data_IF_925085181096
#
_entry.id   IF_925085181096
#
_cell.length_a   1.000
_cell.length_b   1.000
_cell.length_c   1.000
_cell.angle_alpha   90.00
_cell.angle_beta   90.00
_cell.angle_gamma   90.00
#
_symmetry.space_group_name_H-M   'P 1'
#
loop_
_entity.id
_entity.type
_entity.pdbx_description
1 polymer ?
#
# COMPACT_ATOMS: atom_id res chain seq x y z
N UNK A 1 -8.78 20.49 -11.99
CA UNK A 1 -10.19 19.86 -12.62
C UNK A 1 -10.57 19.37 -11.50
N UNK A 2 -11.74 20.58 -11.01
CA UNK A 2 -12.35 20.05 -9.99
C UNK A 2 -12.93 18.88 -9.88
N UNK A 3 -12.73 17.71 -8.78
CA UNK A 3 -13.37 16.67 -8.57
C UNK A 3 -14.68 16.61 -8.60
N UNK A 4 -15.65 17.00 -9.26
CA UNK A 4 -17.15 16.90 -9.18
C UNK A 4 -18.01 15.75 -8.27
N UNK A 5 -18.21 15.81 -7.38
CA UNK A 5 -19.75 14.58 -6.72
C UNK A 5 -18.93 13.90 -5.81
N UNK A 6 -17.94 13.98 -5.21
CA UNK A 6 -17.38 13.31 -3.82
C UNK A 6 -18.34 13.91 -2.16
N UNK A 7 -18.98 13.35 -1.92
CA UNK A 7 -19.70 14.38 -0.62
C UNK A 7 -18.77 14.59 0.52
N UNK A 8 -17.87 13.52 0.60
CA UNK A 8 -16.88 13.39 1.36
C UNK A 8 -15.42 13.71 1.10
N UNK A 9 -15.05 15.24 1.75
CA UNK A 9 -13.49 15.48 0.82
C UNK A 9 -13.05 15.64 1.91
N UNK A 10 -11.60 15.03 2.08
CA UNK A 10 -10.84 14.79 3.27
C UNK A 10 -9.30 15.42 3.20
N UNK A 11 -9.02 16.79 3.65
CA UNK A 11 -7.56 17.25 3.73
C UNK A 11 -7.00 16.83 4.87
N UNK A 12 -6.08 15.18 4.56
CA UNK A 12 -4.97 14.66 5.23
C UNK A 12 -3.86 15.24 5.23
N UNK A 13 -3.13 15.59 6.41
CA UNK A 13 -2.07 16.48 6.91
C UNK A 13 -1.09 16.00 7.56
N UNK A 14 0.01 15.67 7.81
CA UNK A 14 0.89 15.89 8.76
C UNK A 14 1.75 16.70 9.33
N UNK A 15 2.05 17.06 10.90
CA UNK A 15 2.79 17.96 11.29
C UNK A 15 3.82 17.47 12.18
N UNK A 16 4.82 18.29 12.83
CA UNK A 16 5.16 18.04 13.68
C UNK A 16 5.14 19.16 14.46
N UNK A 17 6.06 20.33 15.28
CA UNK A 17 5.73 21.80 15.75
C UNK A 17 5.47 22.91 14.72
N UNK A 18 5.09 23.20 13.80
CA UNK A 18 4.95 23.58 12.70
C UNK A 18 3.42 23.06 12.22
N UNK A 19 2.41 23.89 13.10
CA UNK A 19 0.96 23.53 12.53
C UNK A 19 0.57 24.47 11.43
N UNK A 20 1.23 25.44 10.88
CA UNK A 20 1.13 26.50 10.15
C UNK A 20 0.79 25.87 8.58
N UNK A 21 1.69 24.50 8.45
CA UNK A 21 1.45 24.27 7.08
C UNK A 21 -0.34 23.66 6.89
N UNK A 22 -1.07 23.23 7.93
CA UNK A 22 -2.93 22.69 7.96
C UNK A 22 -3.54 24.45 7.48
N UNK A 23 -3.40 25.47 7.63
CA UNK A 23 -4.10 26.43 6.89
C UNK A 23 -3.43 26.86 6.10
N UNK A 24 -2.19 27.25 5.64
CA UNK A 24 -1.65 27.33 4.63
C UNK A 24 -2.10 26.59 3.13
N UNK A 25 -2.02 25.31 3.61
CA UNK A 25 -2.54 24.27 2.51
C UNK A 25 -4.08 24.50 2.30
N UNK A 26 -5.02 24.61 3.50
CA UNK A 26 -6.05 25.06 3.07
C UNK A 26 -6.71 26.26 2.50
N UNK A 27 -5.65 27.42 2.84
CA UNK A 27 -5.82 28.55 2.13
C UNK A 27 -5.66 28.58 0.58
N UNK A 28 -4.41 27.65 0.14
CA UNK A 28 -3.82 27.39 -1.20
C UNK A 28 -5.05 26.39 -1.94
N UNK A 29 -5.67 25.43 -1.17
CA UNK A 29 -6.44 24.83 -1.54
C UNK A 29 -8.14 25.60 -1.95
N UNK A 30 -8.61 25.96 -1.09
CA UNK A 30 -9.79 26.90 -0.91
C UNK A 30 -10.01 27.89 -1.20
N UNK A 31 -9.04 28.83 -1.02
CA UNK A 31 -9.33 30.26 -1.55
C UNK A 31 -8.15 30.64 -3.06
N UNK A 32 -6.77 30.28 -2.79
CA UNK A 32 -5.85 30.89 -4.04
C UNK A 32 -6.32 30.35 -5.03
N UNK A 33 -6.77 29.17 -5.00
CA UNK A 33 -7.29 28.41 -6.48
C UNK A 33 -8.18 29.17 -7.15
N UNK A 34 -7.69 28.97 -8.88
CA UNK A 34 -8.83 29.33 -9.67
C UNK A 34 -10.09 28.52 -9.60
N UNK A 35 -10.13 27.13 -9.26
CA UNK A 35 -11.13 25.82 -9.11
C UNK A 35 -11.09 25.64 -7.45
N UNK A 36 -11.80 26.21 -6.57
CA UNK A 36 -11.82 26.16 -5.33
C UNK A 36 -12.08 24.59 -4.67
N UNK A 37 -10.97 23.75 -3.97
CA UNK A 37 -11.27 22.76 -3.59
C UNK A 37 -11.44 22.42 -1.95
N UNK A 38 -12.73 23.37 -1.60
CA UNK A 38 -12.92 22.94 -0.28
C UNK A 38 -13.08 21.38 0.51
N UNK A 39 -12.55 21.14 1.18
CA UNK A 39 -12.52 19.93 2.49
C UNK A 39 -14.43 20.02 3.13
N UNK A 40 -14.64 18.80 3.03
CA UNK A 40 -15.74 18.73 4.28
C UNK A 40 -14.79 18.08 5.65
N UNK A 41 -13.68 17.75 5.73
CA UNK A 41 -13.47 17.34 6.83
C UNK A 41 -12.03 17.63 6.84
N UNK A 42 -11.28 18.01 7.92
CA UNK A 42 -9.46 18.26 8.26
C UNK A 42 -9.43 16.70 8.92
N UNK A 43 -7.93 15.94 8.67
CA UNK A 43 -7.30 15.22 9.62
C UNK A 43 -6.02 15.67 9.99
N UNK A 44 -5.50 15.41 11.15
CA UNK A 44 -3.82 16.12 11.22
C UNK A 44 -4.11 14.43 12.33
N UNK A 45 -2.24 13.88 11.19
CA UNK A 45 -1.32 13.11 12.08
C UNK A 45 -0.21 13.48 12.71
N UNK A 46 0.29 13.04 14.14
CA UNK A 46 1.16 13.96 14.61
C UNK A 46 1.60 13.24 15.88
N UNK A 47 2.51 13.92 16.23
CA UNK A 47 3.08 13.27 18.04
C UNK A 47 2.05 14.02 19.14
N UNK A 48 2.66 13.62 20.02
CA UNK A 48 1.65 14.80 21.28
C UNK A 48 2.61 15.82 21.48
N UNK A 49 3.39 16.22 21.41
CA UNK A 49 3.62 17.86 21.23
C UNK A 49 3.41 18.23 19.71
N UNK A 50 3.07 17.55 18.91
CA UNK A 50 2.27 18.73 17.48
C UNK A 50 0.85 18.98 17.77
N UNK A 51 0.19 17.35 18.38
CA UNK A 51 -1.06 17.67 18.87
C UNK A 51 -1.66 19.00 19.56
N UNK A 52 -0.98 19.25 20.84
CA UNK A 52 -0.92 19.93 21.61
C UNK A 52 -1.04 21.39 21.30
N UNK A 53 0.54 21.64 20.53
CA UNK A 53 0.59 22.73 19.58
C UNK A 53 -0.30 23.23 18.40
N UNK A 54 -0.98 22.29 17.83
CA UNK A 54 -2.41 22.29 16.85
C UNK A 54 -3.19 22.47 17.46
N UNK A 55 -3.51 21.99 18.69
CA UNK A 55 -4.75 22.55 19.75
C UNK A 55 -5.24 23.80 19.87
N UNK A 56 -3.78 24.22 20.85
CA UNK A 56 -3.87 25.57 20.79
C UNK A 56 -4.05 26.38 19.57
N UNK A 57 -2.58 26.30 18.44
CA UNK A 57 -2.70 27.62 17.58
C UNK A 57 -3.72 27.45 16.73
N UNK A 58 -4.25 26.14 16.28
CA UNK A 58 -5.57 26.10 15.10
C UNK A 58 -6.62 26.25 15.43
N UNK A 59 -7.34 25.53 16.97
CA UNK A 59 -8.50 25.41 17.40
C UNK A 59 -9.14 25.79 18.34
N UNK A 60 -7.96 26.56 19.35
CA UNK A 60 -8.65 27.62 20.24
C UNK A 60 -9.77 28.91 19.43
N UNK A 61 -10.96 28.48 20.13
CA UNK A 61 -12.15 29.22 19.89
C UNK A 61 -12.04 30.57 19.72
N UNK A 62 -11.03 31.16 20.08
CA UNK A 62 -11.01 32.86 20.28
C UNK A 62 -9.63 32.98 19.66
N UNK A 63 -8.88 32.35 19.40
CA UNK A 63 -7.26 32.72 18.60
C UNK A 63 -6.93 31.56 17.62
N UNK A 64 -7.50 30.98 17.49
CA UNK A 64 -7.14 29.82 16.38
C UNK A 64 -7.30 29.98 15.21
N UNK A 65 -6.10 29.84 14.64
CA UNK A 65 -6.00 30.21 13.43
C UNK A 65 -7.02 29.68 11.71
N UNK A 66 -7.40 28.28 12.49
CA UNK A 66 -8.21 27.95 11.83
C UNK A 66 -9.40 28.55 11.56
N UNK A 67 -9.84 28.63 12.65
CA UNK A 67 -11.25 29.80 12.86
C UNK A 67 -10.87 31.08 11.80
N UNK A 68 -10.32 31.51 12.46
CA UNK A 68 -9.71 32.88 11.52
C UNK A 68 -9.93 32.96 10.40
N UNK A 69 -9.28 31.96 9.69
CA UNK A 69 -9.35 31.69 8.01
C UNK A 69 -10.68 31.38 7.40
N UNK A 70 -11.50 30.29 8.53
CA UNK A 70 -12.48 30.23 7.77
C UNK A 70 -13.39 31.78 8.36
N UNK A 71 -13.49 32.07 9.01
CA UNK A 71 -13.41 33.73 9.19
C UNK A 71 -13.69 34.39 8.37
N UNK A 72 -12.68 34.94 7.78
CA UNK A 72 -12.17 35.84 6.37
C UNK A 72 -12.60 35.53 5.33
N UNK A 73 -12.65 33.81 4.97
CA UNK A 73 -13.00 33.69 3.62
C UNK A 73 -14.27 33.08 3.75
N UNK A 74 -15.20 32.84 4.87
CA UNK A 74 -16.34 32.74 4.49
C UNK A 74 -16.97 31.03 4.88
N UNK A 75 -15.72 30.54 5.37
CA UNK A 75 -16.02 28.70 5.39
C UNK A 75 -16.52 28.25 6.70
N UNK A 76 -16.89 29.05 7.45
CA UNK A 76 -17.36 28.42 8.70
C UNK A 76 -18.51 27.67 8.32
N UNK A 77 -18.43 26.88 9.66
CA UNK A 77 -19.54 25.69 9.40
C UNK A 77 -19.29 24.77 8.02
N UNK A 78 -18.87 24.90 7.17
CA UNK A 78 -18.35 24.20 6.20
C UNK A 78 -17.73 22.80 6.11
N UNK A 79 -16.07 23.35 7.30
CA UNK A 79 -14.99 21.89 7.27
C UNK A 79 -15.12 21.90 8.55
N UNK A 80 -15.31 20.37 9.16
CA UNK A 80 -15.38 19.68 9.98
C UNK A 80 -13.80 19.59 10.64
N UNK A 81 -12.82 20.10 11.45
CA UNK A 81 -11.79 19.76 12.48
C UNK A 81 -11.85 20.08 13.81
N UNK A 82 -12.55 19.06 14.38
CA UNK A 82 -12.69 18.79 15.42
C UNK A 82 -11.55 18.17 16.55
N UNK A 83 -10.77 18.31 17.91
CA UNK A 83 -9.76 18.07 18.13
C UNK A 83 -9.74 16.42 18.29
N UNK A 84 -10.63 15.73 17.98
CA UNK A 84 -10.47 14.45 17.70
C UNK A 84 -10.19 13.70 16.50
N UNK A 85 -10.49 14.60 15.25
CA UNK A 85 -9.35 14.84 14.05
C UNK A 85 -8.16 14.99 14.14
N UNK A 86 -7.49 15.09 15.27
CA UNK A 86 -5.78 15.44 15.57
C UNK A 86 -5.37 14.00 15.93
N UNK A 87 -5.29 13.14 15.05
CA UNK A 87 -4.40 11.48 15.23
C UNK A 87 -3.18 11.29 15.60
N UNK A 88 -3.23 10.89 17.31
CA UNK A 88 -1.58 11.16 17.75
C UNK A 88 -1.17 9.66 17.59
N UNK A 89 -0.02 9.62 16.78
CA UNK A 89 0.69 8.46 16.72
C UNK A 89 0.94 7.54 18.19
N UNK A 90 0.72 6.32 18.12
CA UNK A 90 1.09 5.20 19.17
C UNK A 90 1.74 3.91 19.03
N UNK A 91 2.91 3.85 20.48
CA UNK A 91 3.23 2.82 20.39
C UNK A 91 2.44 1.56 20.41
N UNK A 92 3.26 0.21 20.14
CA UNK A 92 2.36 -0.93 20.18
C UNK A 92 1.91 -1.15 21.47
N UNK A 93 2.46 -0.76 22.65
CA UNK A 93 1.30 -0.84 24.12
C UNK A 93 0.11 0.43 24.16
N UNK A 94 0.04 1.28 23.08
CA UNK A 94 -0.93 2.38 22.82
C UNK A 94 -1.15 3.60 23.29
N UNK A 95 0.52 3.44 23.84
CA UNK A 95 0.55 4.74 24.45
C UNK A 95 0.96 6.11 23.56
N UNK A 96 0.95 7.29 23.45
CA UNK A 96 0.98 8.15 22.53
C UNK A 96 2.50 8.49 22.68
N UNK A 97 3.11 8.85 21.36
CA UNK A 97 4.40 8.97 21.19
C UNK A 97 4.82 10.68 21.43
N UNK A 98 5.39 11.23 22.35
CA UNK A 98 6.17 12.11 22.86
C UNK A 98 6.60 12.83 21.38
N UNK A 99 7.95 12.54 20.78
CA UNK A 99 8.09 12.45 18.90
C UNK A 99 8.78 11.59 18.26
N UNK A 100 9.02 11.49 17.10
CA UNK A 100 9.89 10.36 16.46
C UNK A 100 11.09 10.73 16.63
N UNK A 101 12.19 9.91 17.71
CA UNK A 101 13.37 9.76 17.96
C UNK A 101 14.64 8.81 17.42
N UNK A 102 13.46 7.09 17.34
CA UNK A 102 14.29 5.95 17.26
C UNK A 102 13.90 5.77 16.04
N UNK A 103 14.53 4.09 15.25
CA UNK A 103 13.99 3.09 14.13
C UNK A 103 12.87 2.67 14.31
N UNK A 104 11.94 2.90 15.82
CA UNK A 104 11.21 1.75 16.19
C UNK A 104 9.96 2.82 16.11
N UNK A 105 10.18 4.31 16.70
CA UNK A 105 9.33 4.68 16.52
C UNK A 105 9.03 5.43 14.92
N UNK A 106 9.87 5.40 14.18
CA UNK A 106 10.05 5.49 12.75
C UNK A 106 8.83 4.42 11.91
N UNK A 107 9.15 3.48 12.42
CA UNK A 107 8.04 2.36 11.79
C UNK A 107 6.96 2.90 12.63
N UNK A 108 6.61 2.75 13.91
CA UNK A 108 5.10 2.78 14.23
C UNK A 108 4.80 4.19 13.64
N UNK A 109 5.44 5.30 13.05
CA UNK A 109 5.03 6.54 12.29
C UNK A 109 4.40 5.78 10.90
N UNK A 110 5.10 5.32 10.45
CA UNK A 110 4.70 4.41 9.18
C UNK A 110 3.73 3.90 9.11
N UNK A 111 3.50 2.84 10.05
CA UNK A 111 2.35 1.87 10.60
C UNK A 111 0.63 2.81 10.76
N UNK A 112 1.11 3.82 11.27
CA UNK A 112 -0.24 4.59 11.65
C UNK A 112 -0.33 5.63 10.50
N UNK A 113 0.13 6.41 9.46
CA UNK A 113 -0.03 6.87 8.55
C UNK A 113 -0.54 6.08 6.97
N UNK A 114 -0.07 4.71 7.43
CA UNK A 114 -0.47 3.66 6.44
C UNK A 114 -1.95 3.20 6.82
N UNK A 115 -1.95 3.07 8.14
CA UNK A 115 -3.27 2.45 8.45
C UNK A 115 -4.55 3.43 8.33
N UNK A 116 -4.07 4.74 8.69
CA UNK A 116 -5.55 5.80 8.21
C UNK A 116 -5.44 5.91 7.22
N UNK A 117 -4.83 6.24 5.97
CA UNK A 117 -5.04 6.25 4.23
C UNK A 117 -5.33 5.30 4.14
N UNK A 118 -4.88 3.66 4.65
CA UNK A 118 -5.88 2.75 3.80
C UNK A 118 -7.32 2.84 4.48
N UNK A 119 -7.58 3.13 6.08
CA UNK A 119 -8.85 3.50 6.11
C UNK A 119 -10.03 4.39 5.52
N UNK A 120 -9.52 5.79 5.16
CA UNK A 120 -10.01 6.23 4.23
C UNK A 120 -10.05 6.33 3.01
N UNK A 121 -9.32 5.71 2.08
CA UNK A 121 -9.39 5.18 0.78
C UNK A 121 -10.44 4.06 0.70
N UNK A 122 -10.54 3.19 1.75
CA UNK A 122 -11.78 1.99 2.15
C UNK A 122 -13.15 3.01 1.17
N UNK A 123 -13.64 4.18 2.12
CA UNK A 123 -14.84 4.99 1.28
C UNK A 123 -14.67 5.36 0.15
N UNK A 124 -15.51 4.51 -0.89
CA UNK A 124 -15.84 5.28 -1.99
C UNK A 124 -16.21 6.34 -2.01
N UNK A 125 -17.42 7.06 -1.37
CA UNK A 125 -17.94 8.25 -1.60
C UNK A 125 -16.35 9.49 -1.52
N UNK A 126 -15.46 9.10 -0.38
CA UNK A 126 -14.79 10.26 0.02
C UNK A 126 -13.55 10.10 -1.23
N UNK A 127 -13.26 11.97 -1.20
CA UNK A 127 -12.04 12.13 -1.72
C UNK A 127 -10.73 12.47 -0.96
N UNK A 128 -9.31 11.94 -1.35
CA UNK A 128 -8.50 12.16 -0.25
C UNK A 128 -7.49 13.29 -0.84
N UNK A 129 -7.50 14.59 -0.48
CA UNK A 129 -5.99 15.44 -0.53
C UNK A 129 -5.06 15.55 0.40
N UNK A 130 -3.97 15.07 0.24
CA UNK A 130 -2.74 14.90 0.98
C UNK A 130 -1.81 15.78 1.09
N UNK A 131 -1.67 16.10 2.26
CA UNK A 131 -0.40 17.27 2.09
C UNK A 131 1.00 16.67 2.99
N UNK A 132 1.82 16.50 2.19
CA UNK A 132 3.18 16.40 3.22
C UNK A 132 3.98 17.34 3.21
N UNK A 133 3.76 18.68 3.26
CA UNK A 133 4.27 20.14 3.79
C UNK A 133 4.99 20.09 4.99
N UNK A 134 4.50 18.95 6.24
CA UNK A 134 5.20 19.05 7.54
C UNK A 134 5.18 18.01 8.17
N UNK A 135 5.55 17.85 9.31
CA UNK A 135 6.12 16.89 10.34
C UNK A 135 7.48 16.48 10.24
N UNK A 136 7.95 15.64 10.28
CA UNK A 136 9.62 15.04 10.05
C UNK A 136 9.57 14.29 8.36
N UNK A 137 10.64 14.73 8.26
CA UNK A 137 10.66 14.24 7.11
C UNK A 137 10.57 13.01 6.50
N UNK A 138 10.43 12.22 7.19
CA UNK A 138 9.77 10.19 7.30
C UNK A 138 8.70 10.22 6.90
N UNK A 139 7.50 11.33 7.95
CA UNK A 139 6.45 11.26 7.64
C UNK A 139 5.66 11.97 6.36
N UNK A 140 6.01 12.81 5.21
CA UNK A 140 5.93 13.02 4.36
C UNK A 140 6.31 11.88 3.17
N UNK A 141 7.67 11.18 3.45
CA UNK A 141 7.73 10.07 2.36
C UNK A 141 6.51 8.95 2.55
N UNK A 142 6.30 8.72 4.11
CA UNK A 142 5.35 7.78 4.33
C UNK A 142 3.87 7.76 3.96
N UNK A 143 3.35 8.78 4.47
CA UNK A 143 2.52 9.39 3.78
C UNK A 143 1.72 9.53 2.46
N UNK A 144 2.88 10.00 1.88
CA UNK A 144 2.85 9.50 0.09
C UNK A 144 3.02 8.57 -0.54
N UNK A 145 3.46 7.43 0.07
CA UNK A 145 4.08 6.34 -0.22
C UNK A 145 2.47 5.18 0.27
N UNK A 146 2.45 5.71 0.97
CA UNK A 146 0.85 5.20 1.85
C UNK A 146 0.00 5.34 0.51
N UNK A 147 -0.09 6.35 -0.28
CA UNK A 147 -0.61 6.94 -1.08
C UNK A 147 -0.68 6.20 -2.19
N UNK A 148 0.68 5.80 -2.60
CA UNK A 148 0.59 5.26 -3.53
C UNK A 148 0.28 3.94 -3.66
N UNK A 149 0.29 3.25 -2.25
CA UNK A 149 -0.24 2.00 -2.09
C UNK A 149 -1.57 1.60 -2.21
N UNK A 150 -2.80 2.63 -1.70
CA UNK A 150 -3.96 3.00 -1.40
C UNK A 150 -4.74 3.76 -2.25
N UNK A 151 -4.49 4.86 -2.83
CA UNK A 151 -4.61 6.37 -3.50
C UNK A 151 -5.46 5.62 -4.95
N UNK A 152 -6.52 6.12 -5.03
CA UNK A 152 -7.37 6.04 -6.35
C UNK A 152 -7.46 7.07 -7.34
N UNK A 153 -8.07 7.04 -8.47
CA UNK A 153 -8.25 8.41 -9.47
C UNK A 153 -8.59 9.54 -8.43
N UNK A 154 -9.54 9.60 -7.78
CA UNK A 154 -9.68 10.67 -7.15
C UNK A 154 -8.67 11.38 -6.07
N UNK A 155 -7.68 10.89 -5.90
CA UNK A 155 -7.11 11.06 -4.77
C UNK A 155 -5.44 11.84 -5.22
N UNK A 156 -5.38 13.11 -4.19
CA UNK A 156 -4.30 14.17 -4.57
C UNK A 156 -3.40 14.17 -3.62
N UNK A 157 -2.18 14.15 -3.86
CA UNK A 157 -0.81 14.31 -3.08
C UNK A 157 -0.25 16.03 -3.63
N UNK A 158 0.01 17.30 -2.26
CA UNK A 158 0.45 18.38 -2.78
C UNK A 158 1.74 18.13 -1.29
N UNK A 159 2.35 20.05 -1.76
CA UNK A 159 3.24 20.46 -1.08
C UNK A 159 2.78 21.60 -1.11
N UNK A 160 2.36 22.50 0.15
CA UNK A 160 1.95 24.05 0.03
C UNK A 160 3.44 24.48 0.38
N UNK A 161 3.88 25.74 -0.60
CA UNK A 161 5.07 26.35 -0.84
C UNK A 161 4.87 27.78 -0.08
N UNK A 162 5.49 28.11 1.19
CA UNK A 162 5.20 29.84 1.03
C UNK A 162 6.25 30.82 0.85
N UNK A 163 6.09 32.01 0.12
CA UNK A 163 7.70 33.05 -0.11
C UNK A 163 8.27 33.72 0.96
N UNK A 164 9.66 33.69 1.13
CA UNK A 164 9.99 34.56 2.07
C UNK A 164 10.07 35.31 2.08
N UNK A 165 10.10 36.21 3.31
CA UNK A 165 9.95 35.46 4.40
C UNK A 165 9.26 35.03 5.59
N UNK A 166 7.78 34.36 4.45
CA UNK A 166 6.46 34.32 5.53
C UNK A 166 7.09 33.08 6.23
N UNK A 167 7.78 32.11 4.97
CA UNK A 167 7.85 30.43 5.35
C UNK A 167 8.39 30.34 7.03
N UNK A 168 9.10 31.31 7.28
CA UNK A 168 9.72 31.19 8.12
C UNK A 168 9.41 32.09 10.03
N UNK A 169 8.49 32.68 9.59
CA UNK A 169 7.46 33.48 10.45
C UNK A 169 6.37 32.44 11.28
N UNK A 170 6.80 32.19 12.55
CA UNK A 170 5.88 31.39 13.92
C UNK A 170 4.73 32.38 13.59
N UNK A 171 4.06 33.52 13.43
CA UNK A 171 3.14 34.01 13.49
C UNK A 171 2.43 34.40 12.04
N UNK A 172 2.87 33.65 11.01
CA UNK A 172 2.08 33.54 9.72
C UNK A 172 1.38 32.28 9.22
N UNK A 173 -0.15 31.91 9.38
CA UNK A 173 -0.21 30.79 9.12
C UNK A 173 -1.15 30.93 7.92
N UNK A 174 -1.72 32.08 7.13
CA UNK A 174 -1.99 32.46 6.40
C UNK A 174 -2.27 33.70 5.80
N UNK A 175 -2.28 34.27 4.41
CA UNK A 175 -2.60 35.70 3.88
C UNK A 175 -3.78 36.00 4.30
N UNK A 176 -4.13 36.69 5.37
CA UNK A 176 -5.45 37.47 6.17
C UNK A 176 -6.13 38.30 4.33
N UNK A 177 -7.26 38.09 5.15
CA UNK A 177 -8.18 38.98 3.74
C UNK A 177 -8.02 40.60 4.36
N UNK A 178 -7.87 41.01 5.26
CA UNK A 178 -6.96 42.18 5.78
C UNK A 178 -5.80 42.06 6.25
N UNK A 179 -4.70 42.77 4.88
CA UNK A 179 -3.80 42.85 5.47
C UNK A 179 -2.94 43.66 6.29
N UNK A 180 -2.15 42.70 7.16
CA UNK A 180 -1.52 43.54 8.60
C UNK A 180 0.12 43.97 7.97
N UNK A 181 0.47 44.28 9.16
CA UNK A 181 2.12 43.95 9.40
C UNK A 181 2.69 43.43 10.33
N UNK A 182 3.70 42.18 9.54
CA UNK A 182 4.23 41.36 10.56
C UNK A 182 5.58 41.71 10.52
N UNK A 183 6.32 41.34 11.80
CA UNK A 183 8.10 42.08 11.21
C UNK A 183 9.01 40.29 11.90
N UNK A 184 10.03 40.77 10.86
CA UNK A 184 10.96 39.21 10.60
C UNK A 184 11.67 39.36 11.87
N UNK A 185 12.09 37.99 12.15
CA UNK A 185 13.00 37.78 13.24
C UNK A 185 14.07 39.30 13.98
N UNK A 186 14.85 39.81 12.91
CA UNK A 186 15.74 41.49 12.56
C UNK A 186 15.15 42.46 13.23
N UNK A 187 13.41 42.27 12.69
CA UNK A 187 12.31 43.15 13.54
C UNK A 187 12.26 44.03 12.05
N UNK A 188 12.53 43.61 10.74
CA UNK A 188 11.57 44.54 9.28
C UNK A 188 10.79 43.76 9.38
N UNK A 189 9.48 44.84 8.79
CA UNK A 189 8.28 44.96 9.01
C UNK A 189 7.97 44.41 7.67
N UNK A 190 6.76 43.50 7.26
CA UNK A 190 6.99 43.03 6.17
C UNK A 190 5.27 43.08 6.50
N UNK A 191 4.69 43.06 5.09
CA UNK A 191 3.31 43.48 5.04
C UNK A 191 2.63 42.20 3.87
N UNK A 192 1.31 41.47 4.98
CA UNK A 192 0.82 40.42 4.80
C UNK A 192 0.12 39.49 3.11
N UNK A 193 -0.08 41.25 2.55
CA UNK A 193 -0.20 41.14 1.27
C UNK A 193 0.64 40.75 0.01
N UNK A 194 1.90 40.75 0.41
CA UNK A 194 2.96 40.04 -0.28
C UNK A 194 3.60 38.97 -0.10
N UNK A 195 2.40 38.11 0.84
CA UNK A 195 2.29 36.65 0.74
C UNK A 195 2.34 35.87 -0.42
N UNK A 196 2.93 34.73 -0.70
CA UNK A 196 2.14 34.12 -1.90
C UNK A 196 2.38 32.88 -1.27
N UNK A 197 1.16 32.06 -1.32
CA UNK A 197 0.97 30.77 -0.86
C UNK A 197 0.74 30.13 -2.40
N UNK A 198 1.51 28.83 -2.42
CA UNK A 198 1.21 28.00 -3.59
C UNK A 198 0.99 26.84 -3.32
N UNK A 199 0.17 25.99 -4.34
CA UNK A 199 0.11 24.67 -3.76
C UNK A 199 1.02 23.80 -5.35
N UNK A 200 1.71 23.16 -4.65
CA UNK A 200 2.53 21.88 -5.78
C UNK A 200 1.92 20.44 -5.89
N UNK A 201 1.55 20.28 -6.83
CA UNK A 201 1.23 19.02 -7.23
C UNK A 201 2.21 18.02 -7.96
N UNK A 202 2.23 16.62 -6.59
CA UNK A 202 2.89 16.07 -6.42
C UNK A 202 2.53 14.60 -7.17
N UNK A 203 2.92 14.03 -8.43
CA UNK A 203 2.37 13.02 -9.33
C UNK A 203 2.71 11.93 -8.65
N UNK A 204 1.81 10.44 -8.48
CA UNK A 204 2.38 9.85 -8.00
C UNK A 204 1.91 8.38 -8.15
N UNK A 205 2.64 7.22 -8.37
CA UNK A 205 1.98 5.87 -8.83
C UNK A 205 0.86 5.46 -8.24
N UNK A 206 0.02 4.96 -8.38
CA UNK A 206 -1.31 3.88 -7.93
C UNK A 206 -0.62 2.33 -8.50
N UNK A 207 -0.82 2.19 -7.15
CA UNK A 207 -0.16 0.57 -6.59
C UNK A 207 -1.41 -0.50 -6.19
N UNK A 208 -2.74 0.12 -5.87
CA UNK A 208 -3.61 -0.23 -5.13
C UNK A 208 -3.89 -1.77 -5.82
N UNK A 209 -4.18 -1.85 -7.44
CA UNK A 209 -4.75 -2.63 -8.15
C UNK A 209 -3.59 -4.06 -8.15
N UNK A 210 -2.63 -3.55 -8.07
CA UNK A 210 -1.24 -4.69 -7.87
C UNK A 210 -1.24 -5.08 -6.72
N UNK A 211 -2.07 -4.97 -5.16
CA UNK A 211 -1.89 -5.45 -4.03
C UNK A 211 -3.05 -6.81 -3.90
N UNK A 212 -2.66 -7.77 -2.75
CA UNK A 212 -3.72 -8.47 -3.12
C UNK A 212 -4.69 -7.71 -1.98
N UNK A 213 -5.92 -8.70 -2.37
CA UNK A 213 -6.97 -8.18 -1.50
C UNK A 213 -7.01 -7.99 -0.47
N UNK A 214 -6.31 -9.32 0.53
CA UNK A 214 -5.66 -9.37 1.87
C UNK A 214 -5.03 -7.92 2.42
N UNK A 215 -4.32 -7.44 1.70
CA UNK A 215 -3.52 -6.78 1.97
C UNK A 215 -3.78 -4.97 2.01
N UNK A 216 -4.86 -5.34 1.33
CA UNK A 216 -6.10 -3.53 1.41
C UNK A 216 -6.86 -4.14 2.35
N UNK A 217 -7.58 -4.86 3.36
CA UNK A 217 -8.67 -5.55 3.91
C UNK A 217 -7.91 -5.47 5.24
N UNK A 218 -7.04 -5.94 5.57
CA UNK A 218 -6.02 -6.33 6.76
C UNK A 218 -5.17 -5.38 6.83
N UNK A 219 -4.79 -5.13 8.28
CA UNK A 219 -3.38 -4.37 9.19
C UNK A 219 -2.39 -4.85 8.86
N UNK A 220 -2.07 -5.26 7.81
CA UNK A 220 -0.29 -5.53 7.21
C UNK A 220 0.18 -4.00 7.39
N UNK A 221 1.29 -4.24 8.10
CA UNK A 221 2.76 -3.25 8.49
C UNK A 221 3.17 -2.97 6.80
N UNK A 222 3.49 -1.71 6.84
CA UNK A 222 4.46 -0.80 6.10
C UNK A 222 4.91 -1.36 5.23
N UNK A 223 6.38 -1.95 6.57
CA UNK A 223 7.63 -2.90 5.27
C UNK A 223 6.95 -4.25 4.43
N UNK A 224 5.54 -4.67 5.34
CA UNK A 224 5.13 -6.11 4.78
C UNK A 224 4.48 -5.58 3.00
N UNK A 225 3.70 -4.70 3.42
CA UNK A 225 3.24 -4.39 2.14
C UNK A 225 4.15 -3.37 0.51
N UNK A 226 5.59 -3.08 1.30
CA UNK A 226 6.16 -2.42 0.27
C UNK A 226 6.68 -4.01 -0.49
N UNK A 227 7.51 -5.00 0.55
CA UNK A 227 7.97 -5.95 0.37
C UNK A 227 7.02 -6.88 -0.50
N UNK A 228 5.53 -6.63 -0.94
CA UNK A 228 4.36 -7.04 -1.23
C UNK A 228 4.13 -6.52 -2.87
N UNK A 229 4.58 -5.38 -2.82
CA UNK A 229 4.42 -4.55 -4.14
C UNK A 229 5.51 -4.96 -4.88
N UNK A 230 6.95 -4.96 -4.29
CA UNK A 230 8.25 -5.09 -4.61
C UNK A 230 8.70 -6.42 -5.44
N UNK A 231 7.63 -7.42 -5.24
CA UNK A 231 7.08 -8.72 -5.64
C UNK A 231 6.65 -8.69 -7.14
N UNK A 232 6.23 -7.63 -7.77
CA UNK A 232 5.66 -7.53 -8.89
C UNK A 232 6.45 -7.04 -9.92
N UNK A 233 7.37 -5.91 -9.38
CA UNK A 233 8.49 -5.88 -10.23
C UNK A 233 10.09 -6.40 -10.21
N UNK A 234 10.31 -7.07 -9.14
CA UNK A 234 11.18 -8.15 -9.40
C UNK A 234 10.95 -9.11 -10.20
N UNK A 235 11.94 -9.61 -11.05
CA UNK A 235 12.53 -10.79 -11.59
C UNK A 235 11.75 -12.06 -11.23
N UNK A 236 11.04 -12.76 -11.46
CA UNK A 236 10.20 -13.74 -10.71
C UNK A 236 11.11 -14.90 -10.64
N UNK A 237 11.12 -15.50 -9.56
CA UNK A 237 12.00 -16.88 -8.91
C UNK A 237 11.21 -18.03 -8.08
N UNK A 238 10.93 -19.23 -8.25
CA UNK A 238 10.16 -20.05 -7.99
C UNK A 238 11.54 -21.42 -7.27
N UNK A 239 10.89 -21.36 -5.79
CA UNK A 239 11.75 -22.74 -4.71
C UNK A 239 10.76 -22.72 -3.84
N UNK A 240 11.07 -24.30 -4.32
CA UNK A 240 10.52 -25.47 -3.37
C UNK A 240 11.10 -25.63 -1.77
N UNK A 241 10.51 -25.54 -0.90
CA UNK A 241 10.28 -26.36 0.90
C UNK A 241 9.40 -27.44 1.06
N UNK A 242 9.80 -28.40 0.43
CA UNK A 242 9.06 -29.45 0.74
C UNK A 242 8.21 -29.82 1.80
N UNK A 243 9.46 -29.96 3.13
CA UNK A 243 9.01 -30.11 3.86
C UNK A 243 7.84 -29.35 5.14
N UNK A 244 8.37 -28.24 4.77
CA UNK A 244 7.22 -26.92 5.39
C UNK A 244 5.87 -27.12 4.48
N UNK A 245 5.79 -27.78 3.32
CA UNK A 245 4.84 -27.63 2.47
C UNK A 245 4.79 -26.09 2.13
N UNK A 246 5.62 -25.22 1.66
CA UNK A 246 5.67 -24.05 1.06
C UNK A 246 6.08 -24.06 -0.31
N UNK A 247 6.04 -23.12 -0.78
CA UNK A 247 6.69 -22.59 -2.17
C UNK A 247 6.73 -21.19 -2.02
N UNK A 248 8.24 -20.89 -2.58
CA UNK A 248 8.48 -19.32 -2.47
C UNK A 248 8.16 -18.89 -4.16
N UNK A 249 7.96 -18.00 -4.21
CA UNK A 249 7.12 -16.91 -5.56
C UNK A 249 8.08 -15.51 -4.77
N UNK A 250 9.18 -15.71 -5.46
CA UNK A 250 10.39 -14.50 -5.05
C UNK A 250 10.39 -14.76 -3.73
N UNK A 251 10.41 -13.47 -3.07
CA UNK A 251 10.64 -13.36 -1.61
C UNK A 251 9.41 -13.85 -0.31
N UNK A 252 7.86 -14.31 -1.31
CA UNK A 252 6.59 -14.17 -0.75
C UNK A 252 6.58 -15.86 -0.85
N UNK A 253 6.74 -16.15 0.65
CA UNK A 253 6.36 -17.90 1.18
C UNK A 253 4.44 -18.04 0.29
N UNK A 254 3.93 -18.72 0.04
CA UNK A 254 2.92 -19.18 -0.38
C UNK A 254 2.90 -20.64 0.37
N UNK A 255 1.89 -20.75 1.18
CA UNK A 255 1.08 -22.36 1.41
C UNK A 255 0.36 -22.87 0.91
N UNK A 256 0.72 -24.45 0.36
CA UNK A 256 -0.34 -25.32 -0.87
C UNK A 256 -0.60 -26.45 0.27
N UNK A 257 -1.61 -26.78 -0.49
CA UNK A 257 -2.20 -28.11 0.17
C UNK A 257 -0.93 -29.08 -0.14
N UNK A 258 -0.28 -30.40 0.38
CA UNK A 258 0.59 -31.63 0.37
C UNK A 258 0.58 -31.88 -1.50
N UNK A 259 -0.91 -32.64 -1.40
CA UNK A 259 -0.97 -32.61 -3.06
C UNK A 259 -0.95 -31.43 -3.96
N UNK A 260 -1.40 -30.70 -3.84
CA UNK A 260 -1.34 -29.63 -4.70
C UNK A 260 0.82 -28.70 -5.26
N UNK A 261 1.19 -29.11 -3.84
CA UNK A 261 2.54 -28.69 -3.89
C UNK A 261 3.28 -29.37 -4.84
N UNK A 262 3.08 -30.73 -4.27
CA UNK A 262 4.03 -32.06 -4.92
C UNK A 262 3.58 -31.92 -6.23
N UNK A 263 2.69 -31.41 -7.28
CA UNK A 263 1.64 -31.66 -8.29
C UNK A 263 2.75 -30.45 -9.23
N UNK A 264 2.73 -28.94 -8.09
CA UNK A 264 3.46 -27.89 -8.85
C UNK A 264 4.92 -28.04 -8.54
N UNK A 265 5.20 -28.55 -7.88
CA UNK A 265 6.84 -28.99 -7.82
C UNK A 265 7.10 -30.26 -8.76
N UNK A 266 6.24 -31.33 -9.27
CA UNK A 266 6.55 -32.18 -10.09
C UNK A 266 6.62 -31.09 -11.90
N UNK A 267 5.60 -30.16 -11.81
CA UNK A 267 5.69 -29.75 -12.95
C UNK A 267 7.00 -28.69 -12.88
N UNK A 268 6.50 -27.96 -12.21
CA UNK A 268 8.33 -27.01 -12.41
C UNK A 268 9.67 -27.38 -12.17
N UNK A 269 9.55 -29.05 -11.46
CA UNK A 269 11.13 -29.96 -12.09
C UNK A 269 10.55 -30.55 -13.80
N UNK A 270 9.44 -30.48 -14.37
CA UNK A 270 9.54 -30.78 -15.89
C UNK A 270 9.99 -29.86 -16.71
N UNK A 271 9.34 -28.49 -16.15
CA UNK A 271 10.25 -27.02 -16.25
C UNK A 271 11.21 -26.98 -16.91
N UNK A 272 11.68 -27.08 -15.61
CA UNK A 272 13.50 -26.97 -15.15
C UNK A 272 14.84 -28.05 -16.13
N UNK A 273 13.77 -29.14 -16.11
CA UNK A 273 14.13 -30.28 -16.85
C UNK A 273 14.24 -30.33 -18.22
N UNK A 274 13.13 -29.72 -18.98
CA UNK A 274 13.01 -29.77 -20.20
C UNK A 274 11.87 -30.92 -20.79
N UNK A 275 11.56 -31.49 -19.98
CA UNK A 275 10.64 -32.47 -19.87
C UNK A 275 9.53 -32.82 -20.83
N UNK A 276 9.01 -33.22 -21.94
CA UNK A 276 8.30 -33.18 -22.08
C UNK A 276 8.14 -32.25 -23.71
N UNK A 277 7.57 -30.80 -23.72
CA UNK A 277 7.73 -30.13 -25.29
C UNK A 277 7.95 -28.56 -24.52
N UNK A 278 9.17 -28.42 -23.88
CA UNK A 278 10.04 -27.55 -23.83
C UNK A 278 9.68 -26.78 -21.94
N UNK A 279 9.57 -28.35 -21.30
CA UNK A 279 9.25 -28.24 -20.39
C UNK A 279 7.04 -28.44 -19.65
N UNK A 280 6.70 -28.58 -21.28
CA UNK A 280 4.81 -28.60 -20.70
C UNK A 280 5.06 -30.28 -21.37
N UNK A 281 4.06 -30.83 -19.98
CA UNK A 281 3.73 -31.81 -20.45
C UNK A 281 2.23 -32.38 -20.51
N UNK A 282 2.05 -33.40 -21.60
CA UNK A 282 0.70 -34.01 -21.72
C UNK A 282 0.22 -34.88 -20.50
N UNK A 283 -1.19 -34.86 -20.91
CA UNK A 283 -1.80 -35.99 -19.54
C UNK A 283 -1.13 -37.13 -19.95
N UNK A 284 -1.12 -37.59 -21.23
CA UNK A 284 -0.58 -38.85 -21.61
C UNK A 284 0.46 -38.94 -21.62
N UNK A 285 1.73 -38.58 -21.49
CA UNK A 285 3.31 -38.61 -21.28
C UNK A 285 3.74 -38.32 -20.23
N UNK A 286 2.30 -38.13 -18.92
CA UNK A 286 2.48 -38.11 -17.94
C UNK A 286 2.65 -39.31 -16.66
N UNK A 287 3.65 -40.01 -16.25
CA UNK A 287 4.08 -40.43 -15.37
C UNK A 287 3.77 -39.99 -14.08
N UNK A 288 2.58 -41.23 -12.90
CA UNK A 288 2.36 -41.13 -12.13
C UNK A 288 3.56 -41.09 -11.28
N UNK A 289 4.29 -41.79 -11.10
CA UNK A 289 5.52 -41.75 -10.46
C UNK A 289 6.34 -41.11 -9.83
N UNK A 290 7.03 -40.13 -10.88
CA UNK A 290 7.86 -38.88 -10.70
C UNK A 290 6.94 -37.82 -9.30
N UNK A 291 5.47 -37.94 -10.08
CA UNK A 291 4.32 -36.82 -9.06
C UNK A 291 4.64 -37.49 -7.17
N UNK A 292 4.22 -38.94 -7.40
CA UNK A 292 4.04 -39.72 -6.21
C UNK A 292 5.41 -39.79 -5.53
N UNK A 293 6.70 -39.48 -6.21
CA UNK A 293 7.91 -39.59 -5.49
C UNK A 293 8.11 -38.16 -4.52
N UNK A 294 8.04 -36.91 -5.70
CA UNK A 294 7.89 -36.22 -5.05
C UNK A 294 6.66 -36.03 -3.26
N UNK A 295 5.26 -36.30 -4.04
CA UNK A 295 4.18 -36.45 -2.81
C UNK A 295 4.72 -37.26 -1.35
N UNK A 296 5.35 -38.29 -1.84
CA UNK A 296 5.76 -38.85 -0.36
C UNK A 296 7.11 -38.25 0.32
N UNK A 297 7.64 -37.02 -0.16
CA UNK A 297 8.63 -36.51 0.71
C UNK A 297 8.18 -35.32 1.09
N UNK A 298 6.93 -34.42 0.61
CA UNK A 298 6.00 -33.53 1.49
C UNK A 298 5.30 -34.50 2.98
N UNK A 299 4.70 -35.15 2.27
CA UNK A 299 3.87 -36.19 3.69
C UNK A 299 4.66 -37.58 4.11
N UNK A 300 5.30 -37.67 3.61
CA UNK A 300 6.24 -38.59 4.18
C UNK A 300 5.86 -40.19 3.37
N UNK A 301 6.46 -41.26 3.49
CA UNK A 301 6.19 -42.47 2.78
C UNK A 301 5.22 -43.11 2.99
N UNK A 302 4.68 -43.50 4.76
CA UNK A 302 4.26 -44.13 5.21
C UNK A 302 2.71 -43.40 5.26
N UNK A 303 2.47 -42.32 4.87
CA UNK A 303 1.41 -41.37 4.82
C UNK A 303 -0.07 -42.02 4.10
N UNK A 304 -1.22 -41.92 5.28
CA UNK A 304 -1.97 -42.51 4.11
C UNK A 304 -2.84 -42.02 2.88
N UNK A 305 -2.37 -40.25 2.56
CA UNK A 305 -2.85 -39.91 1.89
C UNK A 305 -1.72 -40.20 0.41
N UNK A 306 -0.57 -41.09 0.94
CA UNK A 306 0.25 -41.43 -0.29
C UNK A 306 -0.84 -42.24 -1.17
N UNK A 307 -1.39 -43.55 -0.03
CA UNK A 307 -1.41 -44.43 -0.62
C UNK A 307 -3.08 -44.27 -1.48
N UNK A 308 -3.73 -43.33 -1.06
CA UNK A 308 -5.34 -43.13 -1.93
C UNK A 308 -4.59 -42.32 -2.88
N UNK A 309 -3.55 -41.39 -3.24
CA UNK A 309 -2.73 -40.46 -4.06
C UNK A 309 -2.84 -42.05 -5.49
N UNK A 310 -1.95 -43.15 -4.67
CA UNK A 310 -1.70 -44.42 -5.46
C UNK A 310 -2.73 -44.64 -6.03
N UNK A 311 -3.53 -45.24 -5.44
CA UNK A 311 -4.97 -45.75 -6.29
C UNK A 311 -5.45 -45.06 -7.26
N UNK A 312 -5.70 -43.48 -7.26
CA UNK A 312 -6.06 -43.04 -7.98
C UNK A 312 -5.45 -42.19 -9.17
N UNK A 313 -4.10 -43.01 -9.26
CA UNK A 313 -3.35 -42.62 -10.26
C UNK A 313 -2.99 -44.17 -10.85
N UNK A 314 -3.52 -45.45 -10.73
CA UNK A 314 -3.04 -46.38 -10.98
C UNK A 314 -3.25 -46.49 -12.62
N UNK A 315 -4.29 -45.64 -12.78
CA UNK A 315 -4.64 -46.26 -14.32
C UNK A 315 -3.92 -45.20 -15.47
N UNK A 316 -3.22 -43.99 -14.20
CA UNK A 316 -2.30 -43.10 -15.73
C UNK A 316 -3.20 -41.43 -14.78
N UNK A 317 -2.72 -40.45 -15.33
CA UNK A 317 -3.11 -38.92 -14.96
C UNK A 317 -3.76 -38.87 -16.12
N UNK A 318 -5.28 -38.24 -16.40
CA UNK A 318 -5.49 -38.14 -16.88
C UNK A 318 -6.14 -36.30 -17.43
N UNK A 319 -6.72 -35.69 -18.19
CA UNK A 319 -6.76 -34.17 -18.55
C UNK A 319 -7.67 -33.08 -17.43
N UNK A 320 -8.69 -34.15 -16.83
CA UNK A 320 -9.58 -33.95 -15.86
C UNK A 320 -8.56 -33.07 -14.64
N UNK A 321 -7.77 -34.88 -14.34
CA UNK A 321 -6.61 -34.08 -12.98
C UNK A 321 -5.99 -33.18 -13.28
N UNK A 322 -5.25 -32.77 -14.59
CA UNK A 322 -4.41 -31.67 -14.54
C UNK A 322 -5.57 -30.58 -14.56
N UNK A 323 -6.60 -30.29 -14.85
CA UNK A 323 -7.32 -28.94 -15.09
C UNK A 323 -7.64 -28.82 -13.67
N UNK A 324 -7.85 -29.63 -13.24
CA UNK A 324 -8.55 -29.88 -11.42
C UNK A 324 -7.64 -28.80 -10.76
N UNK A 325 -6.16 -29.95 -10.84
CA UNK A 325 -4.90 -29.30 -10.31
C UNK A 325 -4.43 -27.91 -10.61
N UNK A 326 -4.65 -27.83 -11.72
CA UNK A 326 -4.30 -26.06 -12.33
C UNK A 326 -5.39 -25.29 -11.59
N UNK A 327 -6.53 -25.50 -11.84
CA UNK A 327 -7.67 -23.98 -11.46
C UNK A 327 -7.17 -24.19 -9.61
N UNK A 328 -6.82 -25.09 -8.72
CA UNK A 328 -6.18 -24.86 -7.41
C UNK A 328 -5.65 -24.10 -6.87
N UNK A 329 -4.97 -24.88 -8.02
CA UNK A 329 -3.00 -24.17 -7.75
C UNK A 329 -3.19 -22.53 -7.98
N UNK A 330 -3.80 -22.17 -9.28
CA UNK A 330 -3.50 -20.70 -9.62
C UNK A 330 -4.82 -19.80 -8.68
N UNK A 331 -5.69 -20.60 -8.24
CA UNK A 331 -6.17 -19.56 -6.80
C UNK A 331 -5.68 -19.72 -6.15
N UNK A 332 -4.81 -20.64 -5.48
CA UNK A 332 -4.00 -20.22 -4.04
C UNK A 332 -3.13 -19.46 -4.60
N UNK A 333 -2.29 -19.47 -6.08
CA UNK A 333 -1.22 -18.28 -5.77
C UNK A 333 -1.72 -16.81 -6.15
N UNK A 334 -2.93 -16.77 -7.31
CA UNK A 334 -3.65 -15.21 -7.25
C UNK A 334 -4.43 -14.93 -5.70
N UNK A 335 -4.48 -15.71 -4.79
CA UNK A 335 -5.21 -15.63 -3.43
C UNK A 335 -4.11 -14.50 -2.76
N UNK A 336 -2.65 -15.32 -2.61
CA UNK A 336 -1.20 -15.03 -2.17
C UNK A 336 -0.68 -14.07 -2.58
N UNK A 337 -0.72 -13.74 -3.78
CA UNK A 337 0.20 -12.92 -5.02
C UNK A 337 -0.75 -11.57 -5.36
N UNK A 338 -1.63 -11.73 -5.71
CA UNK A 338 -2.53 -11.12 -6.64
C UNK A 338 -1.94 -10.79 -8.14
N UNK A 339 -1.85 -9.45 -8.93
CA UNK A 339 -1.23 -9.75 -10.28
C UNK A 339 0.25 -9.78 -10.02
N UNK A 340 0.85 -9.85 -9.38
CA UNK A 340 2.51 -10.59 -8.91
C UNK A 340 1.95 -12.59 -9.45
N UNK A 341 1.03 -12.91 -9.06
CA UNK A 341 0.39 -14.57 -9.51
C UNK A 341 0.83 -15.02 -10.96
N UNK A 342 1.31 -13.59 -11.72
CA UNK A 342 1.09 -14.15 -13.32
C UNK A 342 1.87 -15.50 -14.02
N UNK A 343 3.75 -14.92 -13.41
CA UNK A 343 4.51 -15.72 -13.83
C UNK A 343 4.54 -17.46 -13.57
N UNK A 344 4.16 -17.06 -12.10
CA UNK A 344 3.94 -18.67 -11.06
C UNK A 344 3.29 -19.19 -11.68
N UNK A 345 1.78 -19.63 -12.38
CA UNK A 345 0.85 -19.42 -12.77
C UNK A 345 0.87 -21.01 -13.57
N UNK A 346 0.59 -22.12 -13.19
CA UNK A 346 0.60 -23.55 -14.08
C UNK A 346 -0.76 -22.66 -15.51
N UNK A 347 -0.12 -23.14 -16.74
CA UNK A 347 -0.65 -22.93 -17.89
C UNK A 347 -0.49 -23.71 -18.84
N UNK A 348 -1.26 -23.75 -19.74
CA UNK A 348 -1.51 -24.45 -20.92
C UNK A 348 -1.31 -23.66 -21.90
N UNK A 349 -0.80 -24.94 -23.35
CA UNK A 349 -0.66 -24.89 -24.27
C UNK A 349 -1.06 -26.12 -25.09
N UNK A 350 -1.36 -25.22 -26.27
CA UNK A 350 -2.31 -26.00 -27.86
C UNK A 350 -3.38 -26.49 -26.85
N UNK A 351 -4.30 -27.07 -28.05
CA UNK A 351 -5.58 -27.20 -28.04
C UNK A 351 -5.94 -28.96 -28.19
N UNK A 352 -7.26 -29.15 -27.45
CA UNK A 352 -7.99 -30.33 -26.76
C UNK A 352 -7.59 -31.56 -28.27
N UNK A 353 -6.97 -32.60 -28.45
CA UNK A 353 -6.47 -33.45 -27.42
C UNK A 353 -4.93 -33.30 -26.55
N UNK A 354 -4.31 -32.48 -27.31
CA UNK A 354 -2.85 -32.39 -27.81
C UNK A 354 -1.99 -31.01 -26.44
N UNK A 355 -3.17 -30.58 -25.14
CA UNK A 355 -3.36 -29.91 -24.56
C UNK A 355 -1.95 -30.03 -23.38
N UNK A 356 -1.30 -29.30 -23.03
CA UNK A 356 0.01 -29.15 -22.74
C UNK A 356 -0.11 -28.13 -21.24
N UNK A 357 0.61 -28.92 -20.14
CA UNK A 357 0.61 -28.01 -18.88
C UNK A 357 1.78 -27.86 -18.38
N UNK A 358 2.13 -26.96 -17.64
CA UNK A 358 3.47 -26.23 -17.12
C UNK A 358 3.57 -24.90 -16.68
N UNK A 359 5.19 -24.55 -16.46
CA UNK A 359 4.88 -23.55 -15.85
C UNK A 359 5.70 -22.44 -16.86
N UNK A 360 4.83 -20.91 -17.09
CA UNK A 360 5.62 -20.38 -18.14
C UNK A 360 6.96 -20.09 -17.69
N UNK A 361 7.47 -20.01 -16.29
CA UNK A 361 8.84 -19.11 -15.86
C UNK A 361 9.70 -19.64 -16.69
N UNK A 362 11.14 -19.11 -17.01
CA UNK A 362 12.02 -19.91 -17.65
C UNK A 362 13.14 -20.74 -16.52
N UNK A 363 13.67 -21.73 -17.27
CA UNK A 363 14.43 -22.93 -16.40
C UNK A 363 15.41 -22.46 -15.11
N UNK A 364 16.10 -21.86 -15.61
CA UNK A 364 17.05 -20.80 -14.73
C UNK A 364 16.59 -20.16 -13.54
N UNK A 365 14.97 -19.44 -13.93
CA UNK A 365 14.54 -19.06 -12.40
C UNK A 365 13.70 -20.12 -11.17
N UNK A 366 13.74 -21.39 -11.81
CA UNK A 366 13.08 -22.42 -10.81
C UNK A 366 14.45 -23.15 -10.28
N UNK A 367 14.95 -23.27 -9.00
CA UNK A 367 15.45 -24.02 -8.04
C UNK A 367 15.11 -25.09 -7.44
N UNK A 368 15.46 -26.34 -8.11
CA UNK A 368 14.63 -27.85 -8.65
C UNK A 368 15.75 -28.30 -7.07
N UNK A 369 16.75 -27.84 -6.47
CA UNK A 369 17.55 -28.27 -5.67
C UNK A 369 16.68 -29.30 -4.45
N UNK A 370 15.54 -28.19 -4.14
CA UNK A 370 15.25 -29.41 -2.81
C UNK A 370 13.87 -30.24 -3.04
N UNK A 371 13.93 -30.31 -4.52
CA UNK A 371 12.68 -31.25 -5.01
C UNK A 371 13.85 -32.43 -5.24
N UNK A 372 14.39 -32.63 -5.71
CA UNK A 372 15.93 -33.52 -6.02
C UNK A 372 16.11 -34.53 -4.53
#
# INVERSE_FOLDING_TARGET
MSVPGFPRRILLAVTGLTPQIVTETLYALAVAQAEPWIPTEIRLITTTEGAERARLSLLDPKEGQFHALCRDYGLEGKIAFPAQNIVVIRDAGGAPLADIRTPEDNTLAADALLAEVRSLCADEKCALHVSIAGGRKTMGFFLGYALSLFGRAQDRLSHVLVNEPFEALREFYFPPAQARVLHTAKGRPIHTADAQVLLADIPFVRLREGLPRQALAHGAPFASLVSTAQLAVDPPTLRFELKQARVWCGTQAVALPPSLLAWYAWLAECRAAGLGEEGFMRHSDASPDRYLAIYAKVVGRNHPSLEKARLATRGGLDASQFEQKRSKINRQLEAALSLASAPYKVCNRGRRPLTRYGIALPPERIETALIK
#
